data_IF_300302707604
#
_entry.id   IF_300302707604
#
_cell.length_a   1.000
_cell.length_b   1.000
_cell.length_c   1.000
_cell.angle_alpha   90.00
_cell.angle_beta   90.00
_cell.angle_gamma   90.00
#
_symmetry.space_group_name_H-M   'P 1'
#
loop_
_entity.id
_entity.type
_entity.pdbx_description
1 polymer ?
#
# COMPACT_ATOMS: atom_id res chain seq x y z
N UNK A 1 -9.44 40.26 -82.69
CA UNK A 1 -9.91 40.67 -81.32
C UNK A 1 -10.03 39.80 -80.40
N UNK A 2 -8.78 39.74 -79.46
CA UNK A 2 -9.03 38.39 -78.32
C UNK A 2 -9.68 39.00 -77.43
N UNK A 3 -10.41 38.14 -76.73
CA UNK A 3 -11.68 38.91 -75.89
C UNK A 3 -11.06 37.64 -74.46
N UNK A 4 -10.55 38.35 -73.49
CA UNK A 4 -9.38 38.17 -72.66
C UNK A 4 -10.69 38.37 -71.35
N UNK A 5 -11.42 36.96 -70.96
CA UNK A 5 -11.93 36.35 -70.03
C UNK A 5 -11.04 36.59 -68.89
N UNK A 6 -11.20 37.74 -67.43
CA UNK A 6 -10.72 37.70 -66.31
C UNK A 6 -11.63 36.54 -65.18
N UNK A 7 -10.78 36.34 -64.82
CA UNK A 7 -10.74 34.86 -63.97
C UNK A 7 -11.24 35.79 -62.74
N UNK A 8 -12.70 35.25 -62.44
CA UNK A 8 -12.86 35.56 -61.16
C UNK A 8 -12.44 35.32 -59.58
N UNK A 9 -11.29 36.28 -59.08
CA UNK A 9 -11.06 35.93 -58.00
C UNK A 9 -12.05 35.17 -56.67
N UNK A 10 -11.55 34.20 -56.10
CA UNK A 10 -12.47 33.60 -54.82
C UNK A 10 -12.55 34.68 -54.58
N UNK A 11 -14.09 35.66 -54.01
CA UNK A 11 -14.08 36.65 -52.83
C UNK A 11 -14.39 35.66 -51.17
N UNK A 12 -13.21 36.00 -50.50
CA UNK A 12 -13.04 35.68 -49.30
C UNK A 12 -14.59 35.93 -48.60
N UNK A 13 -15.13 35.34 -47.89
CA UNK A 13 -16.32 35.90 -47.15
C UNK A 13 -15.63 36.54 -45.70
N UNK A 14 -15.91 37.70 -45.33
CA UNK A 14 -14.77 38.32 -43.95
C UNK A 14 -15.50 37.44 -42.99
N UNK A 15 -16.75 37.09 -42.94
CA UNK A 15 -17.36 36.47 -41.80
C UNK A 15 -17.53 35.10 -41.67
N UNK A 16 -16.46 33.95 -42.94
CA UNK A 16 -15.89 33.28 -42.59
C UNK A 16 -14.54 33.12 -41.92
N UNK A 17 -13.78 34.20 -42.64
CA UNK A 17 -12.48 34.21 -41.66
C UNK A 17 -12.42 34.69 -40.40
N UNK A 18 -13.23 35.78 -40.31
CA UNK A 18 -13.52 35.68 -38.61
C UNK A 18 -13.87 35.08 -37.80
N UNK A 19 -14.90 33.88 -38.38
CA UNK A 19 -15.06 32.79 -37.73
C UNK A 19 -13.88 31.81 -37.87
N UNK A 20 -13.34 31.08 -38.63
CA UNK A 20 -11.95 30.59 -38.77
C UNK A 20 -11.05 31.09 -37.62
N UNK A 21 -10.72 32.20 -37.98
CA UNK A 21 -9.89 32.75 -37.06
C UNK A 21 -10.16 33.18 -35.52
N UNK A 22 -10.99 32.91 -35.21
CA UNK A 22 -11.88 32.86 -33.90
C UNK A 22 -11.89 31.39 -32.96
N UNK A 23 -12.13 30.78 -34.36
CA UNK A 23 -12.24 29.20 -33.91
C UNK A 23 -10.99 28.56 -33.43
N UNK A 24 -9.77 29.15 -34.51
CA UNK A 24 -8.51 29.11 -34.56
C UNK A 24 -8.02 29.32 -33.31
N UNK A 25 -7.94 29.98 -32.66
CA UNK A 25 -7.71 31.04 -31.18
C UNK A 25 -8.41 30.41 -30.43
N UNK A 26 -9.78 29.65 -30.22
CA UNK A 26 -10.29 28.98 -29.49
C UNK A 26 -9.71 27.43 -29.26
N UNK A 27 -9.13 26.99 -30.23
CA UNK A 27 -8.48 25.52 -30.56
C UNK A 27 -6.81 26.20 -29.56
N UNK A 28 -6.80 27.24 -30.01
CA UNK A 28 -5.25 27.42 -29.16
C UNK A 28 -5.33 27.36 -27.87
N UNK A 29 -6.23 28.19 -27.35
CA UNK A 29 -6.36 28.41 -26.23
C UNK A 29 -5.79 26.35 -25.14
N UNK A 30 -6.79 26.08 -25.76
CA UNK A 30 -7.02 24.62 -25.38
C UNK A 30 -5.76 24.04 -25.50
N UNK A 31 -4.75 24.15 -26.18
CA UNK A 31 -3.78 23.41 -26.27
C UNK A 31 -2.33 24.31 -25.63
N UNK A 32 -2.45 24.93 -25.35
CA UNK A 32 -2.13 25.83 -24.19
C UNK A 32 -2.46 26.05 -22.92
N UNK A 33 -3.96 25.00 -22.20
CA UNK A 33 -4.12 24.58 -21.50
C UNK A 33 -4.09 23.52 -21.20
N UNK A 34 -3.67 22.59 -21.62
CA UNK A 34 -3.16 20.97 -21.69
C UNK A 34 -2.09 20.76 -21.41
N UNK A 35 -1.17 22.36 -22.30
CA UNK A 35 0.38 22.12 -22.05
C UNK A 35 0.64 22.85 -20.78
N UNK A 36 -0.12 23.90 -20.22
CA UNK A 36 0.30 24.51 -18.86
C UNK A 36 -0.48 23.22 -17.93
N UNK A 37 -1.15 22.06 -17.99
CA UNK A 37 -1.52 21.21 -16.99
C UNK A 37 -0.53 20.17 -16.57
N UNK A 38 0.01 20.67 -15.55
CA UNK A 38 1.57 20.20 -14.48
C UNK A 38 1.11 19.17 -13.70
N UNK A 39 0.80 18.06 -14.13
CA UNK A 39 0.45 17.17 -12.91
C UNK A 39 1.10 17.04 -12.16
N UNK A 40 2.90 17.23 -12.05
CA UNK A 40 3.46 17.15 -10.72
C UNK A 40 3.36 18.24 -9.98
N UNK A 41 2.89 19.71 -10.27
CA UNK A 41 2.58 20.53 -9.08
C UNK A 41 1.77 19.89 -8.54
N UNK A 42 0.93 19.63 -7.96
CA UNK A 42 -0.09 18.88 -7.06
C UNK A 42 0.26 18.45 -5.97
N UNK A 43 1.50 17.93 -6.46
CA UNK A 43 2.35 16.78 -4.69
C UNK A 43 3.24 17.67 -4.03
N UNK A 44 3.32 19.35 -4.11
CA UNK A 44 4.18 20.05 -3.63
C UNK A 44 4.03 20.20 -1.96
N UNK A 45 3.48 19.56 -1.04
CA UNK A 45 2.95 19.70 0.06
C UNK A 45 3.20 17.90 0.98
N UNK A 46 2.68 16.61 0.32
CA UNK A 46 2.73 15.52 0.46
C UNK A 46 4.54 15.53 0.91
N UNK A 47 4.84 15.65 2.71
CA UNK A 47 5.96 14.80 2.47
C UNK A 47 5.84 13.11 2.48
N UNK A 48 6.04 12.74 1.04
CA UNK A 48 6.08 11.37 1.18
C UNK A 48 6.51 10.37 2.07
N UNK A 49 5.57 10.05 2.40
CA UNK A 49 6.28 8.73 3.56
C UNK A 49 6.49 7.92 2.52
N UNK A 50 7.98 7.69 2.32
CA UNK A 50 8.87 6.86 1.52
C UNK A 50 8.45 5.39 1.94
N UNK A 51 7.46 4.54 1.38
CA UNK A 51 7.67 3.37 1.54
C UNK A 51 7.67 2.90 0.00
N UNK A 52 8.37 1.47 -0.17
CA UNK A 52 8.66 1.09 -1.25
C UNK A 52 7.83 -0.49 -1.34
N UNK A 53 7.07 -0.84 -0.08
CA UNK A 53 6.36 -2.06 0.16
C UNK A 53 5.46 -2.02 1.21
N UNK A 54 4.76 -2.28 1.50
CA UNK A 54 3.85 -2.28 2.67
C UNK A 54 2.78 -3.89 3.13
N UNK A 55 3.22 -4.50 4.20
CA UNK A 55 3.29 -5.79 4.33
C UNK A 55 2.31 -5.64 5.50
N UNK A 56 0.40 -6.07 5.00
CA UNK A 56 -0.16 -5.77 6.33
C UNK A 56 -0.78 -7.12 6.28
N UNK A 57 -0.82 -7.69 7.98
CA UNK A 57 -1.34 -8.91 8.38
C UNK A 57 -2.80 -8.10 9.17
N UNK A 58 -3.45 -9.28 8.65
CA UNK A 58 -5.23 -8.80 9.38
C UNK A 58 -5.99 -10.04 9.48
N UNK A 59 -6.61 -10.09 10.67
CA UNK A 59 -7.44 -11.22 11.39
C UNK A 59 -8.91 -11.05 11.68
N UNK A 60 -10.05 -11.50 12.20
CA UNK A 60 -11.45 -11.01 11.79
C UNK A 60 -11.36 -9.82 12.83
N UNK A 61 -12.12 -9.19 12.62
CA UNK A 61 -12.52 -7.81 13.15
C UNK A 61 -12.92 -8.26 15.04
N UNK A 62 -12.45 -7.88 15.61
CA UNK A 62 -12.77 -8.21 17.22
C UNK A 62 -12.16 -9.51 17.64
N UNK A 63 -11.67 -9.85 17.26
CA UNK A 63 -11.12 -11.13 17.75
C UNK A 63 -9.99 -10.76 19.11
N UNK A 64 -10.58 -12.28 20.15
CA UNK A 64 -9.64 -11.33 21.19
C UNK A 64 -8.21 -11.61 20.92
N UNK A 65 -8.04 -12.40 20.31
CA UNK A 65 -6.60 -13.11 20.21
C UNK A 65 -5.55 -12.50 19.33
N UNK A 66 -4.40 -12.18 19.59
CA UNK A 66 -3.69 -11.53 19.54
C UNK A 66 -2.49 -12.35 18.62
N UNK A 67 -2.41 -11.53 17.62
CA UNK A 67 -1.33 -11.96 16.11
C UNK A 67 -0.41 -11.07 15.54
N UNK A 68 0.78 -11.50 16.04
CA UNK A 68 2.25 -10.36 15.75
C UNK A 68 2.48 -10.69 14.32
N UNK A 69 2.71 -9.74 13.50
CA UNK A 69 3.28 -9.47 12.30
C UNK A 69 5.16 -9.52 12.61
N UNK A 70 5.89 -10.15 11.99
CA UNK A 70 6.94 -10.84 12.03
C UNK A 70 7.89 -10.37 10.80
N UNK A 71 8.37 -9.15 10.58
CA UNK A 71 9.13 -9.86 8.99
C UNK A 71 10.37 -9.73 9.21
N UNK A 72 11.33 -10.48 8.36
CA UNK A 72 13.05 -10.62 8.14
C UNK A 72 13.02 -9.68 7.01
N UNK A 73 14.41 -8.69 7.25
CA UNK A 73 14.62 -8.42 5.81
C UNK A 73 16.13 -9.16 5.48
N UNK A 74 16.80 -8.53 4.32
CA UNK A 74 17.63 -9.64 3.26
C UNK A 74 18.98 -9.65 4.57
N UNK A 75 19.80 -8.99 5.44
CA UNK A 75 20.78 -8.59 5.90
C UNK A 75 20.52 -9.75 7.63
N UNK A 76 18.93 -10.43 7.45
CA UNK A 76 18.47 -11.24 8.99
C UNK A 76 17.90 -10.28 9.70
N UNK A 77 17.74 -9.18 10.02
CA UNK A 77 17.29 -8.35 10.43
C UNK A 77 15.74 -8.23 10.81
N UNK A 78 15.36 -8.26 11.79
CA UNK A 78 13.76 -8.64 12.46
C UNK A 78 13.26 -7.59 12.90
N UNK A 79 11.98 -7.11 12.21
CA UNK A 79 10.90 -6.21 12.59
C UNK A 79 10.09 -7.01 13.35
N UNK A 80 9.69 -6.84 14.75
CA UNK A 80 8.00 -7.19 15.37
C UNK A 80 8.20 -6.44 16.76
N UNK A 81 6.57 -6.67 17.82
CA UNK A 81 6.40 -5.19 18.63
C UNK A 81 7.30 -5.17 19.87
N UNK A 82 8.37 -5.57 20.28
CA UNK A 82 9.36 -5.31 20.55
C UNK A 82 10.82 -4.87 20.05
N UNK A 83 11.05 -4.90 18.68
CA UNK A 83 12.00 -4.43 17.93
C UNK A 83 11.02 -3.93 16.28
N UNK A 84 10.78 -2.81 16.91
CA UNK A 84 9.73 -1.91 15.98
C UNK A 84 10.50 -1.57 14.99
N UNK A 85 11.89 -1.24 14.50
CA UNK A 85 12.62 -0.64 13.53
C UNK A 85 13.33 -1.52 13.58
N UNK A 86 14.31 -2.10 12.01
CA UNK A 86 15.78 -2.42 11.88
C UNK A 86 15.26 -2.57 10.67
N UNK A 87 16.87 -2.48 10.07
CA UNK A 87 17.43 -1.97 8.46
C UNK A 87 16.51 -0.86 7.85
N UNK A 88 15.68 -0.58 6.96
CA UNK A 88 14.93 0.08 6.30
C UNK A 88 13.51 -0.69 6.49
N UNK A 89 13.13 -1.39 7.48
CA UNK A 89 11.72 -1.70 7.68
C UNK A 89 11.28 -1.20 9.05
N UNK A 90 9.78 -0.88 9.32
CA UNK A 90 9.63 -0.28 10.20
C UNK A 90 8.04 -0.85 10.77
N UNK A 91 7.52 -1.49 11.74
CA UNK A 91 6.25 -1.79 12.29
C UNK A 91 5.37 -0.58 12.29
N UNK A 92 5.18 0.09 11.20
CA UNK A 92 3.96 1.13 11.49
C UNK A 92 2.97 1.56 12.30
N UNK A 93 2.47 -0.17 12.52
CA UNK A 93 1.15 -0.47 13.65
C UNK A 93 1.35 -1.85 13.92
N UNK A 94 0.83 -1.88 14.87
CA UNK A 94 0.59 -2.48 16.43
C UNK A 94 -0.55 -2.66 16.93
N UNK A 95 -1.13 -3.83 16.89
CA UNK A 95 -2.37 -4.12 17.29
C UNK A 95 -2.36 -4.13 19.00
N UNK A 96 -2.39 -3.48 19.76
CA UNK A 96 -2.05 -3.67 21.15
C UNK A 96 -3.36 -3.75 21.84
N UNK A 97 -4.43 -4.53 20.70
CA UNK A 97 -5.63 -5.03 21.77
C UNK A 97 -6.80 -4.15 21.84
N UNK A 98 -8.06 -4.39 22.59
CA UNK A 98 -8.83 -3.53 22.27
C UNK A 98 -8.81 -2.42 23.58
N UNK A 99 -8.23 -2.47 24.52
CA UNK A 99 -7.95 -1.10 25.71
C UNK A 99 -7.08 0.21 25.29
N UNK A 100 -6.53 -0.07 24.13
CA UNK A 100 -5.94 0.93 23.53
C UNK A 100 -6.78 1.43 21.94
N UNK A 101 -7.56 0.33 21.99
CA UNK A 101 -8.34 0.67 20.27
C UNK A 101 -9.63 1.69 20.37
N UNK A 102 -9.94 2.42 21.51
CA UNK A 102 -11.06 3.28 21.65
C UNK A 102 -10.52 4.60 21.08
N UNK A 103 -11.19 5.16 20.37
CA UNK A 103 -11.51 7.09 19.55
C UNK A 103 -12.33 7.59 20.34
N UNK A 104 -12.35 8.87 20.61
CA UNK A 104 -13.57 9.74 21.26
C UNK A 104 -13.72 10.11 19.90
N UNK A 105 -14.89 10.10 19.55
CA UNK A 105 -15.56 11.52 18.39
C UNK A 105 -16.78 11.86 19.37
N UNK A 106 -16.84 13.37 19.01
CA UNK A 106 -17.70 14.08 19.85
C UNK A 106 -18.33 13.65 20.89
N UNK A 107 -17.14 13.39 21.80
CA UNK A 107 -17.69 13.15 23.11
C UNK A 107 -17.73 11.55 23.57
N UNK A 108 -18.45 11.14 22.55
CA UNK A 108 -18.73 9.39 22.75
C UNK A 108 -17.22 8.23 22.82
N UNK A 109 -16.90 7.22 23.18
CA UNK A 109 -16.17 6.16 23.28
C UNK A 109 -16.52 5.32 22.22
N UNK A 110 -15.55 5.14 21.12
CA UNK A 110 -15.75 4.42 19.86
C UNK A 110 -15.03 3.33 19.72
N UNK A 111 -14.73 2.03 19.85
CA UNK A 111 -14.03 0.84 19.52
C UNK A 111 -13.69 0.69 17.95
N UNK A 112 -12.42 1.16 17.62
CA UNK A 112 -11.95 0.06 16.48
C UNK A 112 -11.70 -1.36 16.59
N UNK A 113 -12.82 -1.48 15.62
CA UNK A 113 -12.67 -3.25 15.75
C UNK A 113 -11.74 -3.90 15.13
N UNK A 114 -11.29 -3.03 14.37
CA UNK A 114 -9.80 -3.44 13.16
C UNK A 114 -8.63 -4.29 13.69
N UNK A 115 -8.60 -5.47 13.01
CA UNK A 115 -7.18 -6.30 13.84
C UNK A 115 -6.52 -6.29 12.56
N UNK A 116 -5.04 -6.07 12.49
CA UNK A 116 -4.21 -5.27 11.48
C UNK A 116 -2.83 -5.08 12.44
N UNK A 117 -1.51 -5.85 11.67
CA UNK A 117 -0.60 -4.77 11.98
C UNK A 117 0.04 -4.46 10.34
N UNK A 118 0.92 -3.76 10.29
CA UNK A 118 1.50 -3.25 9.11
C UNK A 118 3.01 -2.79 9.30
N UNK A 119 3.97 -3.59 8.33
CA UNK A 119 4.89 -3.21 8.47
C UNK A 119 5.67 -2.62 6.78
N UNK A 120 6.23 -1.37 6.84
CA UNK A 120 6.90 -1.16 5.85
C UNK A 120 8.10 -1.20 5.31
N UNK A 121 8.48 -1.51 3.76
CA UNK A 121 10.12 -1.14 3.40
C UNK A 121 10.27 -0.03 2.84
N UNK A 122 11.03 0.99 3.51
CA UNK A 122 11.32 2.57 3.32
C UNK A 122 12.47 1.97 2.24
N UNK A 123 12.97 1.52 1.91
CA UNK A 123 14.11 1.53 0.47
C UNK A 123 13.99 0.34 -0.31
N UNK A 124 14.72 -0.04 -1.61
CA UNK A 124 14.66 -1.11 -2.46
C UNK A 124 15.60 -1.88 -1.94
N UNK A 125 15.93 -2.77 -0.86
CA UNK A 125 17.40 -3.45 -0.50
C UNK A 125 17.23 -4.80 -1.11
N UNK A 126 18.29 -4.99 -2.26
CA UNK A 126 17.63 -6.64 -2.68
C UNK A 126 18.01 -7.53 -1.79
N UNK A 127 17.59 -8.97 -1.82
CA UNK A 127 17.28 -10.23 -1.01
C UNK A 127 16.00 -10.52 -0.58
N UNK A 128 16.28 -11.54 -0.25
CA UNK A 128 14.68 -12.35 0.74
C UNK A 128 14.45 -11.02 1.96
N UNK A 129 12.93 -11.34 1.73
CA UNK A 129 12.42 -10.73 2.86
C UNK A 129 11.47 -12.20 3.05
N UNK A 130 11.02 -12.08 4.60
CA UNK A 130 10.30 -13.62 4.97
C UNK A 130 8.84 -12.54 5.98
N UNK A 131 7.70 -12.66 5.76
CA UNK A 131 6.84 -12.55 6.83
C UNK A 131 6.39 -13.70 7.35
N UNK A 132 6.31 -13.59 8.49
CA UNK A 132 5.66 -14.52 9.45
C UNK A 132 4.08 -13.76 10.26
N UNK A 133 3.34 -14.72 10.36
CA UNK A 133 2.54 -14.27 11.43
C UNK A 133 2.79 -15.16 13.03
N UNK A 134 2.95 -14.53 13.97
CA UNK A 134 2.89 -15.20 15.08
C UNK A 134 1.54 -14.99 16.00
N UNK A 135 1.00 -16.11 16.67
CA UNK A 135 0.18 -16.22 17.86
C UNK A 135 0.72 -16.09 18.87
N UNK A 136 0.86 -14.60 19.38
CA UNK A 136 1.40 -14.30 20.19
C UNK A 136 0.54 -14.27 21.75
N UNK A 137 -0.62 -14.19 22.12
CA UNK A 137 -1.49 -14.26 23.16
C UNK A 137 -3.00 -14.01 22.86
N UNK A 138 -3.71 -15.05 23.95
CA UNK A 138 -4.90 -14.81 23.70
C UNK A 138 -5.51 -13.54 24.80
N UNK A 139 -5.75 -12.18 24.54
CA UNK A 139 -5.96 -11.21 25.45
C UNK A 139 -7.34 -11.44 26.32
N UNK A 140 -6.92 -11.43 27.61
CA UNK A 140 -8.39 -11.50 28.65
C UNK A 140 -9.63 -10.48 28.12
N UNK A 141 -9.44 -10.08 27.37
CA UNK A 141 -10.75 -9.24 26.50
C UNK A 141 -12.40 -9.56 27.06
N UNK A 142 -12.72 -10.77 27.18
CA UNK A 142 -13.21 -11.61 27.85
C UNK A 142 -13.12 -12.71 28.21
N UNK A 143 -13.13 -13.44 29.48
CA UNK A 143 -12.57 -14.89 29.50
C UNK A 143 -14.30 -15.67 29.18
N UNK A 144 -15.08 -15.35 28.98
CA UNK A 144 -16.05 -16.07 28.22
C UNK A 144 -16.27 -15.63 26.65
N UNK A 145 -15.73 -14.82 25.77
CA UNK A 145 -15.70 -14.96 24.76
C UNK A 145 -15.87 -16.74 24.05
N UNK A 146 -16.20 -16.99 22.98
CA UNK A 146 -16.34 -18.05 22.54
C UNK A 146 -15.20 -18.21 21.57
N UNK A 147 -14.50 -17.07 21.23
CA UNK A 147 -13.32 -17.33 20.46
C UNK A 147 -12.03 -17.17 20.95
N UNK A 148 -11.73 -16.78 22.42
CA UNK A 148 -10.82 -16.82 22.89
C UNK A 148 -9.85 -18.04 22.83
N UNK A 149 -8.75 -17.86 22.56
CA UNK A 149 -7.65 -19.59 22.23
C UNK A 149 -8.10 -20.26 20.96
N UNK A 150 -9.28 -19.64 20.52
CA UNK A 150 -9.72 -20.59 19.15
C UNK A 150 -8.43 -20.77 17.59
N UNK A 151 -8.51 -21.26 17.27
CA UNK A 151 -7.58 -21.31 15.86
C UNK A 151 -8.07 -19.60 15.09
N UNK A 152 -6.61 -19.23 14.52
CA UNK A 152 -7.37 -17.31 14.37
C UNK A 152 -7.32 -17.69 12.67
N UNK A 153 -7.92 -17.48 11.80
CA UNK A 153 -7.34 -17.08 10.20
C UNK A 153 -6.60 -15.92 9.97
N UNK A 154 -5.64 -15.57 9.57
CA UNK A 154 -4.72 -14.27 9.41
C UNK A 154 -4.81 -14.26 7.61
N UNK A 155 -4.63 -13.20 7.65
CA UNK A 155 -4.39 -13.06 6.00
C UNK A 155 -3.14 -11.77 6.27
N UNK A 156 -2.33 -12.13 4.50
CA UNK A 156 -1.33 -11.21 4.44
C UNK A 156 -1.40 -10.57 3.04
N UNK A 157 -1.16 -9.54 3.02
CA UNK A 157 -0.87 -8.67 2.09
C UNK A 157 1.00 -8.19 1.87
N UNK A 158 1.21 -8.32 0.76
CA UNK A 158 2.62 -7.40 -0.04
C UNK A 158 1.94 -6.69 -0.67
N UNK A 159 2.34 -5.42 -0.86
CA UNK A 159 2.13 -4.47 -1.74
C UNK A 159 3.11 -3.48 -2.05
N UNK A 160 3.57 -3.54 -3.43
CA UNK A 160 4.31 -2.50 -3.97
C UNK A 160 3.78 -1.27 -4.54
N UNK A 161 4.60 -0.26 -3.66
CA UNK A 161 3.68 0.87 -3.68
C UNK A 161 3.86 2.09 -4.88
N UNK A 162 5.58 1.46 -5.06
CA UNK A 162 5.87 2.37 -6.32
C UNK A 162 6.68 1.97 -7.66
N UNK A 163 6.54 2.16 -8.68
CA UNK A 163 5.94 3.52 -9.24
C UNK A 163 4.25 3.21 -8.85
N UNK A 164 3.71 2.47 -9.06
CA UNK A 164 2.16 2.25 -8.72
C UNK A 164 2.24 1.31 -7.85
N UNK A 165 1.17 1.38 -6.93
CA UNK A 165 0.26 0.15 -6.47
C UNK A 165 0.16 -0.98 -6.96
N UNK A 166 0.82 -1.91 -6.41
CA UNK A 166 0.76 -3.62 -6.97
C UNK A 166 0.69 -4.62 -5.92
N UNK A 167 -0.20 -5.48 -6.26
CA UNK A 167 -0.45 -6.57 -5.04
C UNK A 167 0.98 -7.78 -5.55
N UNK A 168 1.91 -8.07 -4.76
CA UNK A 168 2.76 -8.55 -4.83
C UNK A 168 2.45 -10.12 -4.43
N UNK A 169 1.16 -10.41 -3.31
CA UNK A 169 1.46 -11.21 -2.77
C UNK A 169 0.24 -11.42 -2.10
N UNK A 170 -0.64 -12.25 -1.66
CA UNK A 170 -2.17 -12.57 -0.82
C UNK A 170 -2.34 -13.90 -0.58
N UNK A 171 -1.89 -14.17 0.92
CA UNK A 171 -2.03 -15.32 1.18
C UNK A 171 -2.89 -15.41 2.44
N UNK A 172 -3.24 -16.44 3.00
CA UNK A 172 -3.76 -16.69 3.92
C UNK A 172 -3.28 -18.01 5.07
N UNK A 173 -3.34 -18.12 6.28
CA UNK A 173 -2.72 -19.35 7.33
C UNK A 173 -3.66 -19.43 8.39
N UNK A 174 -4.16 -20.39 9.32
CA UNK A 174 -4.78 -20.48 10.03
C UNK A 174 -3.88 -21.03 11.54
N UNK A 175 -3.80 -19.92 12.49
CA UNK A 175 -2.97 -19.91 13.50
C UNK A 175 -3.71 -20.98 14.62
N UNK A 176 -3.34 -23.06 14.67
CA UNK A 176 -4.22 -23.72 15.70
C UNK A 176 -4.01 -23.04 17.40
N UNK A 177 -3.70 -22.02 17.68
CA UNK A 177 -3.65 -21.22 19.28
C UNK A 177 -1.86 -20.52 19.31
N UNK A 178 -1.95 -20.31 20.93
CA UNK A 178 -0.97 -19.62 20.81
C UNK A 178 0.58 -19.91 21.22
N UNK A 179 1.31 -19.25 20.45
CA UNK A 179 2.71 -19.87 20.55
C UNK A 179 3.12 -20.44 18.96
N UNK A 180 2.03 -20.57 17.96
CA UNK A 180 2.45 -20.85 17.43
C UNK A 180 2.92 -20.06 15.79
N UNK A 181 3.63 -20.28 15.01
CA UNK A 181 4.02 -19.22 14.04
C UNK A 181 3.74 -20.07 12.82
N UNK A 182 3.48 -19.30 11.89
CA UNK A 182 3.44 -19.57 10.31
C UNK A 182 4.14 -18.88 9.50
N UNK A 183 4.65 -19.32 8.59
CA UNK A 183 5.43 -18.58 7.30
C UNK A 183 4.37 -17.93 5.90
N UNK A 184 3.46 -17.17 6.20
CA UNK A 184 3.08 -16.62 4.64
C UNK A 184 3.67 -16.57 3.70
N UNK A 185 4.93 -15.62 3.53
CA UNK A 185 5.62 -15.47 2.91
C UNK A 185 7.09 -15.49 2.39
N UNK A 186 7.71 -15.74 1.41
CA UNK A 186 9.41 -15.59 1.25
C UNK A 186 9.60 -14.80 -0.13
N UNK A 187 9.58 -13.61 -0.02
CA UNK A 187 10.14 -13.34 -1.41
C UNK A 187 11.23 -12.20 -1.75
N UNK A 188 11.65 -12.44 -2.90
CA UNK A 188 13.22 -12.03 -3.11
C UNK A 188 13.20 -10.55 -3.73
N UNK A 189 13.35 -9.51 -3.47
CA UNK A 189 13.45 -8.21 -4.29
C UNK A 189 14.83 -7.77 -4.96
N UNK A 190 14.85 -7.71 -6.31
CA UNK A 190 15.96 -7.62 -6.98
C UNK A 190 16.83 -6.13 -7.11
N UNK A 191 17.88 -6.01 -7.59
CA UNK A 191 18.56 -4.50 -8.04
C UNK A 191 17.41 -3.67 -8.26
N UNK A 192 16.63 -3.83 -9.02
CA UNK A 192 15.36 -3.37 -9.79
C UNK A 192 14.11 -2.85 -9.28
N UNK A 193 14.29 -3.70 -7.81
CA UNK A 193 13.17 -3.33 -7.23
C UNK A 193 11.67 -4.82 -7.62
N UNK A 194 11.88 -5.76 -8.43
CA UNK A 194 11.14 -6.46 -9.15
C UNK A 194 11.28 -7.65 -7.49
N UNK A 195 10.05 -8.20 -7.82
CA UNK A 195 9.86 -9.08 -7.27
C UNK A 195 9.78 -10.48 -7.37
N UNK A 196 10.49 -11.32 -6.90
CA UNK A 196 10.77 -12.74 -7.86
C UNK A 196 11.09 -13.89 -6.42
N UNK A 197 10.56 -14.96 -6.85
CA UNK A 197 11.21 -16.27 -6.06
C UNK A 197 9.82 -16.10 -4.93
N UNK A 198 8.54 -15.95 -4.91
CA UNK A 198 7.20 -16.02 -3.56
C UNK A 198 6.96 -17.38 -3.68
N UNK A 199 7.72 -17.60 -2.58
CA UNK A 199 6.73 -18.78 -1.87
C UNK A 199 6.96 -19.09 -0.45
N UNK A 200 6.40 -19.99 0.02
CA UNK A 200 5.91 -20.34 1.50
C UNK A 200 6.87 -20.84 2.65
N UNK A 201 7.67 -21.83 1.90
CA UNK A 201 8.80 -22.61 2.75
C UNK A 201 8.84 -21.94 3.97
N UNK A 202 8.42 -22.92 5.17
CA UNK A 202 8.77 -22.49 6.22
C UNK A 202 9.90 -22.00 7.04
N UNK A 203 9.78 -21.10 7.63
CA UNK A 203 11.37 -20.21 8.11
C UNK A 203 11.01 -19.54 9.73
N UNK A 204 11.45 -20.52 11.45
CA UNK A 204 11.33 -19.82 12.21
C UNK A 204 11.68 -18.46 12.45
N UNK A 205 11.15 -17.27 12.93
CA UNK A 205 11.54 -15.69 12.82
C UNK A 205 11.60 -15.97 14.47
N UNK A 206 10.46 -16.27 15.21
CA UNK A 206 10.11 -16.24 16.85
C UNK A 206 11.61 -17.05 17.38
N UNK A 207 12.01 -17.99 17.21
CA UNK A 207 12.86 -18.84 17.64
C UNK A 207 14.19 -18.45 17.69
N UNK A 208 14.55 -17.97 16.66
CA UNK A 208 15.84 -17.42 16.28
C UNK A 208 16.12 -16.10 17.54
N UNK A 209 15.55 -15.40 18.20
CA UNK A 209 15.49 -14.48 18.56
C UNK A 209 15.56 -14.85 20.52
N UNK A 210 14.63 -15.74 20.99
CA UNK A 210 15.17 -16.91 22.56
C UNK A 210 16.22 -17.66 22.38
#
# INVERSE_FOLDING_TARGET
>A
MANRKRSREQEVDPMYDMLFNMLIAFVFCFIIAFLSINPKAQKSGDIPAKAEFIITLSWPDNDPNDLDLWTQGPSGEVVWFRNREAGLMHLDRDDRGSSNNTIVVNGKKVVNPLRQEVTTIRSIIPGEYVANVHYYETKELDANDPKAGKPVEATLTVIKVNPKAEVVFYGQATLDGRGKEATLVRFTIDPSGAVTNINTIPKSLAKSLT
#
